data_IF_734133540905
#
_entry.id   IF_734133540905
#
_cell.length_a   1.000
_cell.length_b   1.000
_cell.length_c   1.000
_cell.angle_alpha   90.00
_cell.angle_beta   90.00
_cell.angle_gamma   90.00
#
_symmetry.space_group_name_H-M   'P 1'
#
loop_
_entity.id
_entity.type
_entity.pdbx_description
1 polymer ?
#
# COMPACT_ATOMS: atom_id res chain seq x y z
N UNK A 1 -14.81 -2.10 8.79
CA UNK A 1 -13.10 -2.76 8.82
C UNK A 1 -11.99 -1.75 8.92
N UNK A 2 -10.88 -1.81 9.80
CA UNK A 2 -9.72 -0.72 9.09
C UNK A 2 -8.29 -1.93 8.90
N UNK A 3 -8.20 -1.55 7.57
CA UNK A 3 -7.02 -1.90 6.93
C UNK A 3 -5.90 -1.10 6.13
N UNK A 4 -4.42 -1.94 6.32
CA UNK A 4 -3.62 -0.89 5.55
C UNK A 4 -3.04 -2.07 4.14
N UNK A 5 -3.24 -1.14 2.59
CA UNK A 5 -2.76 -1.51 1.25
C UNK A 5 -1.75 -0.88 1.07
N UNK A 6 -1.04 -1.88 0.70
CA UNK A 6 0.44 -2.17 0.42
C UNK A 6 0.53 -1.64 -1.05
N UNK A 7 0.67 -0.86 -2.19
CA UNK A 7 0.93 -0.65 -3.38
C UNK A 7 2.12 -0.81 -3.16
N UNK A 8 3.24 -1.72 -4.10
CA UNK A 8 4.43 -1.71 -4.31
C UNK A 8 4.63 -1.33 -5.40
N UNK A 9 5.70 -0.68 -5.85
CA UNK A 9 6.81 0.25 -6.88
C UNK A 9 5.85 -0.72 -8.34
N UNK A 10 6.13 -2.49 -8.79
CA UNK A 10 5.61 -2.49 -10.11
C UNK A 10 4.74 -2.26 -10.49
N UNK A 11 3.01 -1.76 -9.47
CA UNK A 11 2.06 -1.78 -9.10
C UNK A 11 1.51 -0.34 -9.68
N UNK A 12 2.57 0.41 -9.23
CA UNK A 12 1.77 1.62 -9.38
C UNK A 12 2.26 2.11 -10.79
N UNK A 13 2.80 1.45 -11.49
CA UNK A 13 3.10 1.60 -13.07
C UNK A 13 1.90 0.94 -13.78
N UNK A 14 1.73 0.52 -13.06
CA UNK A 14 0.81 -1.13 -14.31
C UNK A 14 -0.96 -0.48 -14.10
N UNK A 15 -1.38 -0.22 -15.58
CA UNK A 15 -2.82 1.08 -15.85
C UNK A 15 -3.32 0.02 -15.39
N UNK A 16 -3.56 -1.23 -15.96
CA UNK A 16 -4.87 -1.66 -15.18
C UNK A 16 -5.06 -2.68 -14.09
N UNK A 17 -3.48 -3.13 -12.95
CA UNK A 17 -3.93 -3.04 -11.50
C UNK A 17 -4.52 -1.63 -11.09
N UNK A 18 -3.81 -0.09 -11.29
CA UNK A 18 -4.61 1.06 -11.39
C UNK A 18 -6.08 1.22 -11.38
N UNK A 19 -6.08 0.75 -12.13
CA UNK A 19 -7.65 0.81 -12.43
C UNK A 19 -8.87 -0.27 -12.14
N UNK A 20 -7.89 -1.63 -11.83
CA UNK A 20 -8.76 -2.50 -10.97
C UNK A 20 -8.98 -2.38 -9.64
N UNK A 21 -7.83 -1.59 -9.21
CA UNK A 21 -7.74 -1.26 -7.57
C UNK A 21 -8.75 -0.20 -7.38
N UNK A 22 -8.56 0.68 -8.29
CA UNK A 22 -10.00 2.08 -7.73
C UNK A 22 -11.41 1.42 -7.86
N UNK A 23 -11.42 0.51 -9.15
CA UNK A 23 -13.37 -0.03 -8.74
C UNK A 23 -13.10 -0.85 -7.99
N UNK A 24 -12.19 -1.34 -7.35
CA UNK A 24 -12.47 -2.34 -5.92
C UNK A 24 -12.46 -1.45 -4.83
N UNK A 25 -11.67 -0.65 -5.16
CA UNK A 25 -11.98 0.10 -3.77
C UNK A 25 -13.45 0.88 -3.59
N UNK A 26 -14.15 1.69 -5.04
CA UNK A 26 -15.12 1.93 -4.97
C UNK A 26 -16.83 0.52 -4.57
N UNK A 27 -16.35 -0.35 -4.58
CA UNK A 27 -17.14 -1.47 -3.92
C UNK A 27 -17.28 -1.58 -3.27
N UNK A 28 -15.98 -1.58 -2.23
CA UNK A 28 -16.19 -1.60 -0.76
C UNK A 28 -17.14 -0.99 0.02
N UNK A 29 -18.01 -1.40 1.20
CA UNK A 29 -18.60 -1.03 1.84
C UNK A 29 -18.60 -0.86 3.00
N UNK A 30 -18.54 0.28 3.77
CA UNK A 30 -18.34 0.61 5.01
C UNK A 30 -16.85 0.37 5.99
N UNK A 31 -15.82 0.68 4.95
CA UNK A 31 -14.98 0.34 4.85
C UNK A 31 -13.85 1.10 5.07
N UNK A 32 -12.94 1.86 5.95
CA UNK A 32 -11.72 2.80 5.49
C UNK A 32 -10.43 2.34 5.95
N UNK A 33 -9.53 1.88 5.10
CA UNK A 33 -7.87 2.21 5.27
C UNK A 33 -6.88 2.61 5.02
N UNK A 34 -6.05 2.26 5.31
CA UNK A 34 -4.56 3.25 4.56
C UNK A 34 -4.14 2.60 3.62
N UNK A 35 -3.69 3.16 2.63
CA UNK A 35 -3.17 3.08 1.17
C UNK A 35 -1.65 3.34 1.07
N UNK A 36 -0.64 2.79 1.44
CA UNK A 36 0.37 3.10 1.46
C UNK A 36 1.06 3.04 0.07
N UNK A 37 2.01 4.09 -0.61
CA UNK A 37 2.54 3.57 -1.62
C UNK A 37 4.38 4.65 -1.96
N UNK A 38 5.28 3.93 -2.67
CA UNK A 38 6.34 4.33 -2.45
C UNK A 38 6.64 5.05 -3.48
N UNK A 39 7.82 4.98 -4.74
CA UNK A 39 7.87 6.04 -5.11
C UNK A 39 7.69 4.64 -6.83
N UNK A 40 7.74 4.97 -8.37
CA UNK A 40 7.79 4.62 -9.25
C UNK A 40 8.49 4.93 -10.02
N UNK A 41 8.59 3.45 -11.02
CA UNK A 41 9.20 4.14 -12.87
C UNK A 41 9.62 5.40 -13.12
N UNK A 42 8.34 6.35 -12.76
CA UNK A 42 8.40 7.61 -12.97
C UNK A 42 9.96 8.00 -12.55
N UNK A 43 10.04 7.83 -11.57
CA UNK A 43 11.22 8.25 -10.82
C UNK A 43 12.73 8.05 -11.36
N UNK A 44 12.57 7.32 -12.03
CA UNK A 44 14.12 6.58 -12.57
C UNK A 44 13.90 7.67 -14.34
N UNK A 45 12.69 7.70 -14.81
CA UNK A 45 12.99 8.97 -15.94
C UNK A 45 12.89 10.15 -15.33
N UNK A 46 12.70 10.62 -13.98
CA UNK A 46 13.01 12.28 -13.52
C UNK A 46 14.77 11.69 -13.86
N UNK A 47 15.38 10.82 -12.92
CA UNK A 47 16.76 10.83 -12.72
C UNK A 47 17.63 10.83 -14.07
N UNK A 48 17.10 9.81 -15.34
CA UNK A 48 17.64 10.45 -16.55
C UNK A 48 17.61 11.56 -17.35
N UNK A 49 16.67 12.30 -17.07
CA UNK A 49 16.82 13.49 -17.26
C UNK A 49 17.73 14.80 -16.75
N UNK A 50 18.44 14.14 -15.83
CA UNK A 50 19.57 14.36 -15.33
C UNK A 50 19.35 14.95 -13.26
N UNK A 51 17.87 15.09 -12.94
CA UNK A 51 17.42 15.73 -11.63
C UNK A 51 18.19 14.37 -10.78
N UNK A 52 18.74 15.09 -9.34
CA UNK A 52 18.89 13.75 -8.40
C UNK A 52 18.53 12.98 -7.83
N UNK A 53 18.81 11.82 -7.71
CA UNK A 53 18.22 10.59 -7.29
C UNK A 53 16.82 11.39 -5.76
N UNK A 54 17.44 12.01 -4.93
CA UNK A 54 16.50 12.45 -3.48
C UNK A 54 15.72 13.49 -4.03
N UNK A 55 16.10 14.37 -4.84
CA UNK A 55 14.70 15.52 -5.58
C UNK A 55 14.08 14.74 -6.42
N UNK A 56 14.45 13.60 -7.32
CA UNK A 56 13.51 12.95 -7.93
C UNK A 56 12.57 11.94 -6.97
N UNK A 57 13.18 11.31 -6.20
CA UNK A 57 11.98 10.48 -5.75
C UNK A 57 10.94 11.31 -4.59
N UNK A 58 11.57 11.98 -3.91
CA UNK A 58 10.52 13.34 -3.19
C UNK A 58 9.35 13.77 -4.47
N UNK A 59 9.47 14.03 -5.21
CA UNK A 59 8.71 15.01 -6.25
C UNK A 59 7.87 13.87 -7.02
N UNK A 60 8.72 12.66 -7.53
CA UNK A 60 7.74 12.13 -8.11
C UNK A 60 6.61 10.60 -7.18
N UNK A 61 7.36 10.90 -5.79
CA UNK A 61 6.40 10.14 -4.82
C UNK A 61 4.83 11.34 -4.44
N UNK A 62 5.27 12.59 -4.38
CA UNK A 62 4.74 13.76 -4.42
C UNK A 62 3.63 13.53 -5.66
N UNK A 63 4.12 13.34 -6.85
CA UNK A 63 3.21 13.82 -7.68
C UNK A 63 1.77 12.53 -7.91
N UNK A 64 2.84 11.41 -7.39
CA UNK A 64 2.37 9.99 -7.83
C UNK A 64 0.89 9.86 -6.55
N UNK A 65 1.35 10.53 -5.57
CA UNK A 65 0.05 10.44 -4.57
C UNK A 65 -1.30 11.29 -4.77
N UNK A 66 -0.89 12.42 -5.33
CA UNK A 66 -2.06 13.20 -5.57
C UNK A 66 -2.89 12.62 -7.48
N UNK A 67 -2.11 12.02 -8.26
CA UNK A 67 -2.66 10.95 -9.33
C UNK A 67 -3.64 10.08 -8.16
N UNK A 68 -3.00 9.44 -7.32
CA UNK A 68 -3.85 8.13 -6.94
C UNK A 68 -5.18 8.75 -5.97
N UNK A 69 -4.84 10.15 -5.43
CA UNK A 69 -6.25 10.50 -5.01
C UNK A 69 -6.98 10.70 -6.15
N UNK A 70 -6.52 11.35 -7.25
CA UNK A 70 -7.33 11.80 -8.45
C UNK A 70 -8.14 10.26 -9.06
N UNK A 71 -7.30 9.62 -9.29
CA UNK A 71 -7.85 8.26 -9.56
C UNK A 71 -9.18 7.95 -9.10
N UNK A 72 -9.06 7.63 -7.89
CA UNK A 72 -10.13 7.92 -6.56
C UNK A 72 -10.91 7.96 -6.61
N UNK A 73 -11.22 9.37 -6.77
CA UNK A 73 -12.12 10.28 -6.73
C UNK A 73 -12.82 9.89 -7.99
N UNK A 74 -12.22 10.05 -9.26
CA UNK A 74 -13.19 9.54 -11.00
C UNK A 74 -13.84 8.45 -10.68
N UNK A 75 -13.23 7.41 -9.48
CA UNK A 75 -14.02 6.44 -9.42
C UNK A 75 -15.34 6.47 -7.77
N UNK A 76 -15.39 7.92 -6.94
CA UNK A 76 -16.43 8.24 -6.19
C UNK A 76 -16.19 7.38 -4.99
N UNK A 77 -14.40 7.05 -4.43
CA UNK A 77 -13.99 6.92 -3.69
C UNK A 77 -13.70 8.24 -2.82
N UNK A 78 -14.49 8.50 -1.46
CA UNK A 78 -13.79 9.49 -0.77
C UNK A 78 -12.17 9.04 0.12
N UNK A 79 -11.27 9.84 -0.47
CA UNK A 79 -9.69 9.64 -0.05
C UNK A 79 -9.20 11.18 0.06
N UNK A 80 -8.50 11.22 1.39
CA UNK A 80 -7.32 12.32 1.57
C UNK A 80 -5.37 11.61 1.00
N UNK A 81 -4.76 12.64 0.22
CA UNK A 81 -3.62 11.93 0.26
C UNK A 81 -2.77 13.09 1.32
N UNK A 82 -2.12 12.39 1.53
CA UNK A 82 -0.78 13.31 2.42
C UNK A 82 0.52 12.41 2.51
N UNK A 83 1.75 13.13 3.23
CA UNK A 83 2.70 12.29 2.96
C UNK A 83 3.48 12.46 4.56
N UNK A 84 4.29 11.63 4.55
CA UNK A 84 4.24 11.11 6.67
C UNK A 84 5.16 12.64 6.98
N UNK A 85 5.92 13.08 6.40
CA UNK A 85 6.63 14.12 6.59
C UNK A 85 5.44 15.51 7.30
N UNK A 86 4.43 15.49 6.35
CA UNK A 86 3.38 16.67 6.82
C UNK A 86 2.83 16.38 8.45
N UNK A 87 3.10 17.91 8.59
CA UNK A 87 2.57 18.03 10.28
C UNK A 87 2.73 16.88 11.20
N UNK A 88 4.36 16.57 10.85
CA UNK A 88 5.01 15.44 11.70
C UNK A 88 4.23 14.07 11.92
N UNK A 89 2.95 13.61 10.84
CA UNK A 89 2.67 12.40 10.76
C UNK A 89 3.54 11.61 11.20
N UNK A 90 4.46 11.37 10.16
CA UNK A 90 5.45 10.26 10.52
C UNK A 90 6.92 10.92 10.47
N UNK A 91 7.44 10.66 11.52
CA UNK A 91 8.75 11.19 11.96
C UNK A 91 9.63 9.83 11.82
N UNK A 92 11.11 10.04 11.60
CA UNK A 92 12.23 8.67 11.78
C UNK A 92 12.92 9.46 12.62
N UNK A 93 13.66 8.87 13.62
CA UNK A 93 14.12 9.70 14.96
C UNK A 93 15.48 8.08 14.95
N UNK A 94 16.53 8.12 14.04
CA UNK A 94 17.45 6.92 13.81
C UNK A 94 16.82 5.65 13.03
N UNK A 95 16.62 4.41 13.85
CA UNK A 95 16.04 3.66 13.07
C UNK A 95 14.54 3.39 13.46
N UNK A 96 14.00 4.40 14.39
CA UNK A 96 12.58 4.42 14.96
C UNK A 96 11.77 5.42 14.19
N UNK A 97 10.65 4.83 13.81
CA UNK A 97 9.40 5.62 13.04
C UNK A 97 8.31 5.63 14.08
N UNK A 98 8.23 7.35 14.48
CA UNK A 98 7.41 7.47 15.15
C UNK A 98 5.74 8.05 14.38
N UNK A 99 4.94 8.14 14.95
CA UNK A 99 3.55 7.80 14.50
C UNK A 99 2.29 8.59 14.96
N UNK A 100 1.79 9.52 14.54
CA UNK A 100 0.95 10.27 15.12
C UNK A 100 -0.54 9.42 15.02
N UNK A 101 -0.97 8.68 15.77
CA UNK A 101 -2.30 8.28 15.74
C UNK A 101 -3.36 9.13 15.41
N UNK A 102 -3.24 10.33 16.50
CA UNK A 102 -4.50 11.22 16.78
C UNK A 102 -4.87 11.72 15.70
N UNK A 103 -3.82 12.38 14.43
CA UNK A 103 -4.17 12.62 13.34
C UNK A 103 -4.59 11.92 12.22
N UNK A 104 -3.70 10.76 12.02
CA UNK A 104 -4.35 9.75 11.34
C UNK A 104 -5.86 9.37 11.84
N UNK A 105 -6.43 8.85 13.06
CA UNK A 105 -7.41 8.55 13.22
C UNK A 105 -8.94 9.71 13.52
N UNK A 106 -7.95 10.99 13.12
CA UNK A 106 -9.34 12.14 13.46
C UNK A 106 -10.04 12.49 11.45
N UNK A 107 -9.44 11.50 10.74
CA UNK A 107 -9.87 11.48 9.69
C UNK A 107 -11.82 11.65 9.14
N UNK A 108 -12.31 11.90 8.31
CA UNK A 108 -13.33 11.81 8.22
C UNK A 108 -14.02 10.62 8.09
N UNK A 109 -15.18 9.78 8.54
CA UNK A 109 -15.69 8.54 8.45
C UNK A 109 -15.53 8.43 7.09
N UNK A 110 -15.86 7.09 6.49
CA UNK A 110 -15.71 6.34 5.38
C UNK A 110 -14.46 7.03 4.72
N UNK A 111 -14.07 7.85 5.01
CA UNK A 111 -12.69 8.27 3.96
C UNK A 111 -11.23 7.46 4.13
N UNK A 112 -10.80 7.14 3.09
CA UNK A 112 -9.20 6.26 3.05
C UNK A 112 -8.53 7.12 2.98
N UNK A 113 -7.43 7.10 3.33
CA UNK A 113 -5.91 8.22 3.59
C UNK A 113 -4.93 7.46 2.42
N UNK A 114 -4.34 7.75 1.72
CA UNK A 114 -3.55 7.70 0.75
C UNK A 114 -2.53 8.31 1.37
N UNK A 115 -1.25 8.02 1.72
CA UNK A 115 0.16 7.89 2.66
C UNK A 115 1.21 7.44 1.60
N UNK A 116 1.89 8.13 1.07
CA UNK A 116 3.18 7.77 0.94
C UNK A 116 3.93 7.83 1.63
N UNK A 117 5.23 6.52 1.25
CA UNK A 117 6.16 6.81 1.98
C UNK A 117 7.37 7.56 2.40
N UNK A 118 7.22 9.10 2.10
CA UNK A 118 7.93 10.10 2.49
C UNK A 118 7.52 10.49 4.36
N UNK A 119 9.08 10.26 4.74
CA UNK A 119 9.10 11.01 6.31
C UNK A 119 9.93 12.07 6.55
N UNK A 120 9.75 12.85 7.51
CA UNK A 120 10.60 13.51 8.03
C UNK A 120 12.24 12.87 8.75
N UNK A 121 12.90 12.83 8.13
CA UNK A 121 14.46 12.47 8.98
C UNK A 121 14.69 13.60 10.04
N UNK A 122 14.40 13.61 11.50
CA UNK A 122 14.76 14.45 12.17
C UNK A 122 16.07 14.29 12.43
N UNK A 123 17.40 13.24 12.14
CA UNK A 123 18.64 13.00 12.61
C UNK A 123 18.90 13.95 11.29
N UNK A 124 18.82 14.20 10.12
CA UNK A 124 19.16 14.93 9.19
C UNK A 124 18.40 16.22 8.90
N UNK A 125 17.10 16.82 9.20
CA UNK A 125 16.56 17.64 8.92
C UNK A 125 16.06 17.67 7.19
N UNK A 126 15.82 16.20 6.91
CA UNK A 126 15.50 16.03 5.52
C UNK A 126 14.10 14.94 5.48
N UNK A 127 13.27 15.18 4.10
CA UNK A 127 12.18 14.12 3.62
C UNK A 127 13.11 13.64 3.15
N UNK A 128 12.73 11.65 3.36
CA UNK A 128 13.55 10.46 3.12
C UNK A 128 12.12 9.60 3.05
N UNK A 129 12.68 8.98 2.22
CA UNK A 129 11.50 7.61 1.45
C UNK A 129 11.61 7.14 2.57
N UNK A 130 10.78 6.15 3.58
CA UNK A 130 10.85 4.48 4.09
C UNK A 130 10.61 3.28 3.27
N UNK A 131 11.22 2.17 3.46
CA UNK A 131 11.08 1.06 2.73
C UNK A 131 8.92 0.65 3.58
N UNK A 132 8.52 0.81 2.21
CA UNK A 132 6.79 0.13 2.53
C UNK A 132 6.60 -1.01 3.64
N UNK A 133 7.36 -1.91 3.46
CA UNK A 133 7.30 -2.76 4.68
C UNK A 133 8.20 -2.38 6.27
N UNK A 134 8.36 -1.90 6.49
CA UNK A 134 9.29 -1.21 7.34
C UNK A 134 7.78 0.00 8.16
N UNK A 135 7.43 0.96 6.99
CA UNK A 135 6.16 1.90 7.24
C UNK A 135 4.74 0.77 7.29
N UNK A 136 4.39 -0.18 6.59
CA UNK A 136 3.43 -1.20 7.25
C UNK A 136 3.44 -1.76 8.54
N UNK A 137 4.63 -2.48 8.89
CA UNK A 137 4.92 -3.02 9.90
C UNK A 137 4.70 -1.73 11.04
N UNK A 138 5.23 -0.53 11.18
CA UNK A 138 5.09 0.60 12.29
C UNK A 138 3.68 0.88 12.35
N UNK A 139 2.62 1.30 11.11
CA UNK A 139 1.70 1.72 11.25
C UNK A 139 0.68 0.38 11.28
N UNK A 140 0.74 -0.89 11.50
CA UNK A 140 0.18 -2.29 11.77
C UNK A 140 -0.14 -1.73 13.30
N UNK A 141 1.36 -2.28 13.93
CA UNK A 141 1.61 -1.98 15.37
C UNK A 141 0.93 -0.98 16.01
N UNK A 142 0.91 0.35 15.41
CA UNK A 142 0.75 1.38 16.21
C UNK A 142 -0.81 1.97 16.02
N UNK A 143 -1.50 1.30 14.76
CA UNK A 143 -3.11 1.80 14.56
C UNK A 143 -3.73 0.15 15.13
N UNK A 144 -3.23 -0.61 16.14
CA UNK A 144 -3.85 -1.92 16.16
C UNK A 144 -4.40 -2.56 14.54
N UNK A 145 -3.91 -2.25 13.58
CA UNK A 145 -4.75 -2.58 12.29
C UNK A 145 -3.86 -4.23 12.18
N UNK A 146 -5.15 -5.04 12.23
CA UNK A 146 -4.78 -6.60 12.20
C UNK A 146 -4.86 -7.07 10.80
N UNK A 147 -5.09 -5.63 9.79
CA UNK A 147 -5.10 -6.62 7.87
C UNK A 147 -3.82 -5.90 7.49
N UNK A 148 -2.90 -6.61 7.41
CA UNK A 148 -2.29 -5.51 6.07
C UNK A 148 -2.09 -6.42 4.85
N UNK A 149 -2.91 -5.76 3.77
CA UNK A 149 -3.13 -5.92 2.51
C UNK A 149 -1.90 -5.87 1.48
N UNK A 150 -1.18 -7.06 1.16
CA UNK A 150 -0.52 -7.02 -0.43
C UNK A 150 -0.99 -7.85 -1.38
N UNK A 151 -0.46 -7.05 -2.36
CA UNK A 151 -1.08 -7.76 -3.77
C UNK A 151 -0.39 -8.78 -4.43
N UNK A 152 -0.59 -10.28 -5.12
CA UNK A 152 0.14 -10.57 -5.53
C UNK A 152 0.56 -10.37 -6.85
N UNK A 153 1.61 -10.75 -7.50
CA UNK A 153 2.44 -10.62 -8.64
C UNK A 153 1.52 -10.63 -9.53
N UNK A 154 1.06 -12.28 -9.18
CA UNK A 154 0.55 -12.87 -10.70
C UNK A 154 -1.02 -12.60 -10.23
N UNK A 155 -1.58 -11.49 -11.28
CA UNK A 155 -2.49 -11.04 -11.22
C UNK A 155 -3.39 -12.18 -12.20
N UNK A 156 -3.45 -13.00 -12.05
CA UNK A 156 -4.67 -14.02 -13.25
C UNK A 156 -6.18 -13.62 -12.65
N UNK A 157 -6.70 -13.00 -12.92
CA UNK A 157 -8.34 -12.92 -12.92
C UNK A 157 -9.11 -14.08 -12.78
N UNK A 158 -9.69 -14.54 -11.85
CA UNK A 158 -10.61 -15.82 -11.59
C UNK A 158 -9.84 -17.74 -11.41
N UNK A 159 -8.67 -17.44 -10.65
CA UNK A 159 -8.10 -18.57 -10.31
C UNK A 159 -7.53 -18.61 -9.32
N UNK A 160 -7.57 -18.08 -8.40
CA UNK A 160 -6.65 -18.11 -7.26
C UNK A 160 -7.74 -18.56 -5.96
N UNK A 161 -8.93 -17.76 -5.62
CA UNK A 161 -9.88 -17.93 -4.22
C UNK A 161 -11.63 -18.27 -4.65
N UNK A 162 -11.91 -18.66 -5.52
CA UNK A 162 -13.28 -18.72 -5.26
C UNK A 162 -13.67 -20.22 -5.61
N UNK A 163 -14.55 -20.21 -4.55
CA UNK A 163 -15.52 -21.65 -4.23
C UNK A 163 -15.09 -22.92 -3.99
N UNK A 164 -14.73 -23.26 -2.45
CA UNK A 164 -15.62 -24.33 -1.84
C UNK A 164 -15.94 -25.69 -3.20
N UNK A 165 -15.03 -26.51 -2.41
CA UNK A 165 -15.49 -27.85 -3.17
C UNK A 165 -14.92 -28.34 -4.41
N UNK A 166 -13.78 -28.31 -4.65
CA UNK A 166 -12.68 -29.42 -5.78
C UNK A 166 -11.83 -28.78 -6.69
N UNK A 167 -10.92 -27.47 -6.25
CA UNK A 167 -10.52 -27.45 -6.86
C UNK A 167 -8.72 -27.27 -5.54
N UNK A 168 -7.93 -27.96 -6.68
CA UNK A 168 -6.70 -28.50 -5.10
C UNK A 168 -6.05 -26.88 -5.12
N UNK A 169 -6.01 -26.53 -4.06
CA UNK A 169 -4.76 -25.89 -3.35
C UNK A 169 -3.30 -25.47 -4.06
N UNK A 170 -3.61 -23.86 -4.56
CA UNK A 170 -2.58 -23.19 -5.29
C UNK A 170 -2.43 -22.31 -4.06
N UNK A 171 -1.98 -22.75 -3.12
CA UNK A 171 -1.54 -21.71 -2.48
C UNK A 171 -0.18 -21.82 -1.82
N UNK A 172 0.39 -20.58 -1.01
CA UNK A 172 1.75 -20.58 -1.21
C UNK A 172 2.08 -22.05 -0.05
N UNK A 173 2.76 -22.72 -0.65
CA UNK A 173 3.38 -24.02 0.00
C UNK A 173 5.23 -24.21 -0.12
N UNK A 174 5.15 -23.41 -0.88
CA UNK A 174 7.00 -23.21 -0.71
C UNK A 174 7.26 -21.88 -0.57
N UNK A 175 8.79 -21.25 -0.11
CA UNK A 175 9.12 -20.62 -0.20
C UNK A 175 9.39 -19.81 -1.59
N UNK A 176 9.54 -20.71 -2.34
CA UNK A 176 9.81 -20.13 -3.96
C UNK A 176 8.18 -19.89 -4.30
N UNK A 177 7.19 -20.06 -3.70
CA UNK A 177 5.92 -19.84 -4.37
C UNK A 177 5.69 -18.16 -3.59
N UNK A 178 6.52 -18.13 -2.56
CA UNK A 178 6.36 -16.41 -2.00
C UNK A 178 6.85 -15.70 -2.81
N UNK A 179 8.49 -16.22 -2.71
CA UNK A 179 9.17 -15.23 -3.93
C UNK A 179 8.56 -15.07 -5.08
N UNK A 180 7.58 -16.05 -5.66
CA UNK A 180 7.23 -15.68 -7.11
C UNK A 180 6.25 -14.59 -7.27
N UNK A 181 5.09 -14.75 -5.74
CA UNK A 181 3.98 -13.66 -5.53
C UNK A 181 3.83 -13.22 -5.19
N UNK A 182 4.87 -12.70 -3.86
CA UNK A 182 4.85 -11.52 -3.03
C UNK A 182 6.02 -10.54 -3.86
N UNK A 183 5.84 -9.36 -3.66
CA UNK A 183 6.94 -8.24 -4.23
C UNK A 183 8.10 -8.22 -3.54
N UNK A 184 9.14 -7.78 -3.89
CA UNK A 184 10.11 -8.22 -3.69
C UNK A 184 10.76 -7.34 -2.74
N UNK A 185 10.48 -5.88 -2.38
CA UNK A 185 10.57 -5.17 -1.28
C UNK A 185 10.14 -5.05 -0.37
N UNK A 186 8.43 -6.19 -0.34
CA UNK A 186 8.04 -6.31 0.92
C UNK A 186 8.07 -8.07 1.26
N UNK A 187 9.38 -8.42 0.97
CA UNK A 187 10.07 -9.61 1.65
C UNK A 187 10.70 -9.10 2.66
N UNK A 188 10.99 -10.10 3.88
CA UNK A 188 9.82 -11.19 4.20
C UNK A 188 8.52 -10.20 4.74
N UNK A 189 7.55 -10.73 4.44
CA UNK A 189 6.09 -10.26 4.88
C UNK A 189 5.79 -9.59 6.13
N UNK A 190 4.89 -8.57 6.09
CA UNK A 190 4.42 -8.03 7.38
C UNK A 190 3.75 -8.87 8.05
N UNK A 191 3.75 -8.55 9.19
CA UNK A 191 3.03 -9.22 10.62
C UNK A 191 1.94 -8.72 10.04
N UNK A 192 1.04 -9.98 9.85
CA UNK A 192 -0.51 -9.99 9.45
C UNK A 192 -0.60 -9.78 8.33
N UNK A 193 -0.41 -10.00 7.78
CA UNK A 193 -0.20 -9.73 5.73
C UNK A 193 -0.63 -10.89 5.54
N UNK A 194 -1.83 -10.78 4.17
CA UNK A 194 -2.74 -11.12 2.95
C UNK A 194 -2.66 -10.40 2.32
N UNK A 195 -2.65 -11.50 1.69
CA UNK A 195 -1.86 -11.59 0.19
C UNK A 195 -3.28 -11.94 -1.11
N UNK A 196 -3.85 -10.91 -1.89
CA UNK A 196 -4.78 -11.02 -2.18
C UNK A 196 -4.77 -10.43 -3.59
N UNK A 197 -5.45 -10.41 -4.48
CA UNK A 197 -6.01 -9.98 -5.85
C UNK A 197 -6.79 -8.55 -5.67
N UNK A 198 -6.85 -7.47 -7.15
CA UNK A 198 -8.21 -6.65 -7.07
C UNK A 198 -9.44 -7.23 -6.59
N UNK A 199 -9.68 -8.35 -7.31
CA UNK A 199 -11.25 -8.68 -6.82
C UNK A 199 -11.36 -8.77 -5.37
N UNK A 200 -10.50 -10.08 -4.95
CA UNK A 200 -10.74 -10.34 -3.37
C UNK A 200 -10.66 -8.83 -2.48
N UNK A 201 -9.62 -7.91 -2.99
CA UNK A 201 -9.90 -6.66 -1.86
C UNK A 201 -11.29 -5.70 -2.61
N UNK A 202 -11.99 -6.32 -3.85
CA UNK A 202 -12.87 -5.45 -3.49
C UNK A 202 -14.29 -5.81 -3.13
N UNK A 203 -14.30 -7.33 -2.28
CA UNK A 203 -15.17 -7.77 -1.39
C UNK A 203 -14.68 -7.22 -0.29
N UNK A 204 -14.20 -6.30 0.56
CA UNK A 204 -14.13 -6.40 1.76
C UNK A 204 -14.99 -5.61 1.86
N UNK A 205 -15.38 -6.43 3.36
CA UNK A 205 -15.11 -6.55 4.84
C UNK A 205 -14.52 -8.36 4.79
N UNK A 206 -15.14 -9.05 3.35
CA UNK A 206 -14.76 -10.50 3.34
C UNK A 206 -13.75 -10.59 2.75
N UNK A 207 -12.76 -11.31 3.93
CA UNK A 207 -11.25 -11.65 3.95
C UNK A 207 -11.10 -13.28 3.53
N UNK A 208 -12.20 -14.21 2.81
CA UNK A 208 -12.38 -15.33 2.50
C UNK A 208 -11.79 -15.48 1.27
N UNK A 209 -11.64 -14.71 0.82
CA UNK A 209 -10.83 -14.35 -0.76
C UNK A 209 -9.17 -14.23 -0.73
N UNK A 210 -8.27 -14.34 0.66
CA UNK A 210 -7.07 -13.58 0.36
C UNK A 210 -6.15 -14.85 1.18
N UNK A 211 -5.03 -15.01 0.71
CA UNK A 211 -4.25 -16.11 2.02
C UNK A 211 -3.60 -15.07 2.45
N UNK A 212 -3.60 -15.71 4.04
CA UNK A 212 -3.03 -15.54 4.97
C UNK A 212 -1.38 -15.88 4.90
N UNK A 213 -0.09 -14.63 5.09
CA UNK A 213 1.29 -14.55 5.29
C UNK A 213 2.38 -15.53 6.35
N UNK A 214 1.19 -14.25 7.09
CA UNK A 214 1.72 -14.37 8.92
C UNK A 214 0.71 -14.41 9.71
#
# INVERSE_FOLDING_TARGET
MKYIAVIDYDRLDHPLFMKSFSEAMGQQKDCSGIIIHGDSGYTDRLIQTGIMREDAVVRSTSDLNHRIVALLADNGVSSVGVHGYQKNIISLSGPELTIDRHWIDARPPGTHLILSNLVRDESHQKITPVPLRILADALSARMECRTVILFSREDSSDSFFTDSAKQKKNGIKSRGDLLRMVPGELLPPTRNSYLGTTHAFGNLPDTSGFHRLS
#
